data_IF_906738740569
#
_entry.id   IF_906738740569
#
_cell.length_a   1.000
_cell.length_b   1.000
_cell.length_c   1.000
_cell.angle_alpha   90.00
_cell.angle_beta   90.00
_cell.angle_gamma   90.00
#
_symmetry.space_group_name_H-M   'P 1'
#
loop_
_entity.id
_entity.type
_entity.pdbx_description
1 polymer ?
#
# COMPACT_ATOMS: atom_id res chain seq x y z
N UNK A 1 -6.79 11.19 -11.46
CA UNK A 1 -8.02 10.90 -12.50
C UNK A 1 -8.18 9.19 -11.89
N UNK A 2 -9.48 8.65 -12.12
CA UNK A 2 -9.65 7.50 -11.22
C UNK A 2 -8.69 6.21 -11.63
N UNK A 3 -7.61 6.51 -12.83
CA UNK A 3 -6.48 5.84 -12.80
C UNK A 3 -5.34 5.72 -12.26
N UNK A 4 -5.89 6.96 -11.15
CA UNK A 4 -4.20 7.50 -10.22
C UNK A 4 -4.50 6.96 -8.73
N UNK A 5 -5.76 6.11 -8.54
CA UNK A 5 -6.22 6.21 -7.29
C UNK A 5 -5.68 4.67 -6.89
N UNK A 6 -5.29 4.86 -5.01
CA UNK A 6 -4.79 3.88 -4.85
C UNK A 6 -5.52 2.54 -4.37
N UNK A 7 -6.69 2.65 -4.64
CA UNK A 7 -7.84 1.76 -3.84
C UNK A 7 -9.37 2.00 -4.89
N UNK A 8 -9.60 1.54 -5.28
CA UNK A 8 -11.65 1.91 -5.77
C UNK A 8 -12.20 1.16 -4.98
N UNK A 9 -13.00 1.86 -4.06
CA UNK A 9 -14.24 1.87 -3.35
C UNK A 9 -15.68 1.55 -4.40
N UNK A 10 -15.69 0.25 -4.72
CA UNK A 10 -17.53 -0.03 -5.73
C UNK A 10 -18.19 -0.23 -5.02
N UNK A 11 -19.39 0.41 -4.32
CA UNK A 11 -20.29 0.46 -4.14
C UNK A 11 -21.65 -0.07 -4.67
N UNK A 12 -21.58 -1.09 -4.26
CA UNK A 12 -23.17 -1.90 -5.13
C UNK A 12 -23.99 -2.25 -3.73
N UNK A 13 -25.50 -2.10 -4.55
CA UNK A 13 -26.64 -1.97 -4.03
C UNK A 13 -27.36 -3.93 -3.94
N UNK A 14 -27.14 -4.49 -2.60
CA UNK A 14 -27.57 -5.82 -2.36
C UNK A 14 -28.94 -6.09 -2.39
N UNK A 15 -29.61 -4.95 -2.68
CA UNK A 15 -31.03 -4.86 -2.34
C UNK A 15 -31.40 -5.50 -3.88
N UNK A 16 -30.76 -4.75 -5.05
CA UNK A 16 -31.05 -4.75 -6.52
C UNK A 16 -31.45 -6.22 -7.05
N UNK A 17 -32.38 -6.50 -8.23
CA UNK A 17 -32.64 -7.96 -8.46
C UNK A 17 -31.42 -8.28 -9.56
N UNK A 18 -30.66 -7.40 -9.74
CA UNK A 18 -29.25 -8.26 -10.29
C UNK A 18 -28.07 -7.12 -10.08
N UNK A 19 -27.00 -7.62 -9.29
CA UNK A 19 -26.54 -6.62 -8.59
C UNK A 19 -25.20 -6.97 -9.52
N UNK A 20 -25.18 -8.12 -9.95
CA UNK A 20 -23.79 -8.80 -10.67
C UNK A 20 -23.58 -7.80 -12.17
N UNK A 21 -24.94 -7.63 -12.80
CA UNK A 21 -25.49 -6.79 -13.67
C UNK A 21 -24.17 -5.31 -13.47
N UNK A 22 -24.77 -4.70 -12.37
CA UNK A 22 -24.63 -3.38 -12.22
C UNK A 22 -22.98 -3.54 -11.86
N UNK A 23 -22.14 -4.24 -11.15
CA UNK A 23 -20.33 -4.53 -11.13
C UNK A 23 -20.40 -4.58 -12.70
N UNK A 24 -20.73 -5.37 -13.54
CA UNK A 24 -20.10 -5.64 -14.44
C UNK A 24 -20.16 -4.37 -15.59
N UNK A 25 -21.53 -3.30 -15.95
CA UNK A 25 -21.50 -1.73 -16.37
C UNK A 25 -20.46 -1.49 -16.15
N UNK A 26 -20.20 -1.09 -14.98
CA UNK A 26 -19.36 -0.38 -14.24
C UNK A 26 -17.79 -0.83 -14.70
N UNK A 27 -17.50 -2.01 -14.36
CA UNK A 27 -16.14 -2.45 -14.90
C UNK A 27 -16.20 -2.18 -16.25
N UNK A 28 -17.29 -2.09 -16.95
CA UNK A 28 -17.12 -1.69 -18.48
C UNK A 28 -16.39 -0.69 -18.63
N UNK A 29 -17.15 0.57 -18.04
CA UNK A 29 -16.33 1.83 -18.23
C UNK A 29 -15.19 2.01 -17.82
N UNK A 30 -14.77 0.70 -16.13
CA UNK A 30 -13.56 1.31 -16.01
C UNK A 30 -12.78 0.76 -16.89
N UNK A 31 -12.78 -0.36 -17.58
CA UNK A 31 -11.86 -0.72 -18.81
C UNK A 31 -11.65 0.58 -19.71
N UNK A 32 -12.88 1.19 -20.15
CA UNK A 32 -13.04 2.30 -21.29
C UNK A 32 -11.68 3.26 -20.35
N UNK A 33 -11.75 3.42 -19.86
CA UNK A 33 -10.74 4.70 -18.99
C UNK A 33 -9.55 4.17 -18.81
N UNK A 34 -9.42 2.78 -18.96
CA UNK A 34 -8.11 2.36 -18.36
C UNK A 34 -7.84 2.06 -16.57
N UNK A 35 -8.70 2.28 -16.03
CA UNK A 35 -9.12 2.02 -15.16
C UNK A 35 -8.62 0.81 -13.95
N UNK A 36 -8.87 -0.49 -15.05
CA UNK A 36 -8.79 -2.10 -14.38
C UNK A 36 -7.17 -2.18 -13.85
N UNK A 37 -6.36 -1.73 -13.30
CA UNK A 37 -5.33 -1.61 -13.49
C UNK A 37 -5.26 -1.22 -11.66
N UNK A 38 -6.11 -0.39 -11.12
CA UNK A 38 -6.73 0.17 -10.34
C UNK A 38 -7.15 -1.12 -9.27
N UNK A 39 -6.23 -1.23 -8.14
CA UNK A 39 -7.19 -2.43 -6.97
C UNK A 39 -8.52 -2.18 -6.58
N UNK A 40 -9.09 -3.13 -6.85
CA UNK A 40 -10.99 -3.22 -6.70
C UNK A 40 -11.34 -3.70 -5.45
N UNK A 41 -12.36 -3.16 -4.35
CA UNK A 41 -12.72 -3.26 -3.00
C UNK A 41 -14.63 -3.13 -3.66
N UNK A 42 -15.45 -4.35 -2.79
CA UNK A 42 -16.34 -4.41 -3.06
C UNK A 42 -17.05 -3.88 -1.57
N UNK A 43 -17.83 -2.67 -1.56
CA UNK A 43 -18.73 -2.53 -0.43
C UNK A 43 -20.04 -2.84 -0.54
N UNK A 44 -20.94 -4.12 -0.31
CA UNK A 44 -22.12 -4.35 -0.81
C UNK A 44 -23.07 -3.61 0.30
N UNK A 45 -23.79 -2.53 -0.07
CA UNK A 45 -24.78 -1.55 0.71
C UNK A 45 -26.26 -2.21 0.64
N UNK A 46 -26.94 -1.69 1.44
CA UNK A 46 -28.50 -2.05 1.82
C UNK A 46 -28.82 -3.28 2.38
N UNK A 47 -27.66 -3.71 2.99
CA UNK A 47 -27.73 -5.32 4.18
C UNK A 47 -28.69 -5.27 4.97
N UNK A 48 -29.32 -4.28 5.02
CA UNK A 48 -30.61 -4.31 6.27
C UNK A 48 -31.81 -4.70 4.95
N UNK A 49 -31.88 -4.44 3.95
CA UNK A 49 -32.93 -4.91 3.08
C UNK A 49 -32.53 -6.15 2.32
N UNK A 50 -31.32 -6.63 2.08
CA UNK A 50 -31.15 -7.56 1.87
C UNK A 50 -29.84 -8.52 2.53
N UNK A 51 -30.28 -8.69 3.74
CA UNK A 51 -28.86 -9.61 4.30
C UNK A 51 -28.81 -10.87 3.46
N UNK A 52 -29.58 -11.78 3.12
CA UNK A 52 -29.23 -13.05 2.64
C UNK A 52 -28.24 -12.72 1.35
N UNK A 53 -28.94 -11.83 0.54
CA UNK A 53 -27.95 -11.26 -0.76
C UNK A 53 -26.78 -10.73 -0.46
N UNK A 54 -26.39 -9.60 0.22
CA UNK A 54 -25.40 -9.51 0.53
C UNK A 54 -24.17 -10.07 1.36
N UNK A 55 -24.79 -11.22 2.34
CA UNK A 55 -23.82 -12.31 2.73
C UNK A 55 -23.08 -13.27 1.57
N UNK A 56 -24.25 -13.78 0.72
CA UNK A 56 -23.63 -14.76 -0.86
C UNK A 56 -22.95 -13.65 -1.72
N UNK A 57 -23.05 -12.59 -1.90
CA UNK A 57 -22.03 -11.69 -2.54
C UNK A 57 -20.55 -11.26 -1.66
N UNK A 58 -20.95 -10.99 -0.54
CA UNK A 58 -19.65 -11.12 0.35
C UNK A 58 -18.88 -12.71 -0.08
N UNK A 59 -19.42 -13.61 0.33
CA UNK A 59 -18.73 -15.16 0.05
C UNK A 59 -18.19 -15.38 -1.34
N UNK A 60 -19.00 -14.42 -2.41
CA UNK A 60 -18.12 -14.74 -4.17
C UNK A 60 -17.27 -13.55 -4.02
N UNK A 61 -17.34 -12.37 -3.39
CA UNK A 61 -16.31 -11.46 -3.40
C UNK A 61 -15.10 -11.51 -2.46
N UNK A 62 -13.89 -12.58 -2.19
CA UNK A 62 -13.75 -12.02 -0.88
C UNK A 62 -12.54 -10.69 -0.76
N UNK A 63 -12.77 -10.53 0.14
CA UNK A 63 -12.37 -8.92 0.99
C UNK A 63 -13.52 -7.88 0.67
N UNK A 64 -14.66 -8.02 -0.03
CA UNK A 64 -15.60 -7.35 0.02
C UNK A 64 -16.63 -6.81 1.19
N UNK A 65 -17.37 -6.21 1.63
CA UNK A 65 -18.09 -6.12 2.92
C UNK A 65 -19.36 -5.54 3.15
N UNK A 66 -20.29 -6.43 3.31
CA UNK A 66 -21.41 -5.80 3.47
C UNK A 66 -21.86 -4.78 4.43
N UNK A 67 -22.65 -3.60 3.98
CA UNK A 67 -22.82 -2.42 4.25
C UNK A 67 -24.28 -2.35 4.92
N UNK A 68 -24.56 -1.13 5.45
CA UNK A 68 -25.94 -0.55 5.43
C UNK A 68 -25.55 1.01 5.94
N UNK A 69 -25.64 1.81 4.58
CA UNK A 69 -25.32 3.33 5.08
C UNK A 69 -26.57 3.67 5.27
N UNK A 70 -27.75 3.40 5.93
CA UNK A 70 -28.81 3.66 6.50
C UNK A 70 -28.64 3.76 7.93
N UNK A 71 -28.34 2.57 8.55
CA UNK A 71 -28.24 1.90 9.69
C UNK A 71 -26.92 2.56 10.35
N UNK A 72 -25.89 2.36 9.29
CA UNK A 72 -24.17 2.21 9.75
C UNK A 72 -23.56 1.31 10.29
N UNK A 73 -24.42 -0.09 10.17
CA UNK A 73 -23.90 -1.13 10.04
C UNK A 73 -22.65 -1.54 9.27
N UNK A 74 -21.53 -2.24 9.51
CA UNK A 74 -20.32 -2.66 8.71
C UNK A 74 -19.53 -1.17 8.56
N UNK A 75 -20.39 -0.31 8.51
CA UNK A 75 -19.32 1.46 8.13
C UNK A 75 -17.71 0.65 8.87
N UNK A 76 -17.44 0.36 10.23
CA UNK A 76 -16.27 -0.15 10.76
C UNK A 76 -15.06 -0.76 10.31
N UNK A 77 -16.14 -1.79 9.98
CA UNK A 77 -15.79 -3.36 9.19
C UNK A 77 -15.45 -2.65 7.46
N UNK A 78 -16.16 -1.72 6.79
CA UNK A 78 -15.52 -1.15 5.69
C UNK A 78 -14.06 -0.37 5.63
N UNK A 79 -14.24 0.39 6.92
CA UNK A 79 -12.99 1.33 7.16
C UNK A 79 -11.72 0.48 7.29
N UNK A 80 -11.96 -0.43 8.17
CA UNK A 80 -10.73 -1.36 8.85
C UNK A 80 -10.31 -2.28 7.56
N UNK A 81 -11.26 -2.82 6.56
CA UNK A 81 -11.09 -3.35 5.37
C UNK A 81 -10.07 -2.29 4.10
N UNK A 82 -10.71 -1.10 3.87
CA UNK A 82 -9.87 -0.04 3.22
C UNK A 82 -8.94 -0.14 3.65
N UNK A 83 -8.49 0.27 5.28
CA UNK A 83 -7.33 0.69 5.83
C UNK A 83 -6.31 -0.96 5.73
N UNK A 84 -6.70 -1.79 5.44
CA UNK A 84 -5.88 -3.39 5.58
C UNK A 84 -5.17 -3.25 3.61
N UNK A 85 -6.15 -2.66 3.16
CA UNK A 85 -5.69 -2.59 1.88
C UNK A 85 -5.07 -1.44 1.61
N UNK A 86 -4.98 -0.64 2.06
CA UNK A 86 -4.40 0.46 1.61
C UNK A 86 -2.60 0.08 2.29
N UNK A 87 -2.37 -0.61 3.15
CA UNK A 87 -1.43 -0.32 3.93
C UNK A 87 -0.67 -1.77 3.09
N UNK A 88 -1.07 -2.61 2.17
CA UNK A 88 -0.52 -3.81 1.86
C UNK A 88 0.17 -3.01 0.52
N UNK A 89 -0.07 -2.15 0.27
CA UNK A 89 0.61 -1.09 -1.25
C UNK A 89 1.54 -0.23 -0.65
N UNK A 90 1.65 -0.02 0.51
CA UNK A 90 2.51 0.61 1.35
C UNK A 90 4.05 -0.03 1.43
N UNK A 91 5.21 0.38 0.91
CA UNK A 91 6.23 -0.34 1.24
C UNK A 91 7.10 0.65 2.45
N UNK A 92 7.37 -0.02 3.18
CA UNK A 92 8.30 0.68 4.29
C UNK A 92 9.94 0.04 4.24
N UNK A 93 10.49 1.08 3.76
CA UNK A 93 12.06 1.25 3.46
C UNK A 93 13.17 1.65 4.53
N UNK A 94 14.08 1.23 4.81
CA UNK A 94 14.90 1.67 5.97
C UNK A 94 16.11 1.99 4.88
N UNK A 95 16.69 3.06 4.56
CA UNK A 95 17.78 3.67 4.19
C UNK A 95 18.74 4.42 4.82
N UNK A 96 19.87 3.57 4.66
CA UNK A 96 21.16 4.24 5.07
C UNK A 96 21.89 5.38 3.93
N UNK A 97 21.57 6.90 4.94
CA UNK A 97 21.47 7.51 3.53
C UNK A 97 23.19 8.58 4.07
N UNK A 98 24.26 8.21 3.32
CA UNK A 98 25.06 9.59 3.91
C UNK A 98 24.99 10.69 3.84
N UNK A 99 25.82 11.76 4.65
CA UNK A 99 25.12 13.06 4.52
C UNK A 99 25.39 13.62 3.40
N UNK A 100 26.86 12.81 2.46
CA UNK A 100 26.65 13.80 1.05
C UNK A 100 25.74 13.57 0.06
N UNK A 101 24.47 12.65 0.61
CA UNK A 101 23.62 12.65 -0.05
C UNK A 101 22.39 13.14 0.19
N UNK A 102 22.01 14.22 0.57
CA UNK A 102 21.03 15.06 1.11
C UNK A 102 19.80 15.16 -0.26
N UNK A 103 20.07 14.66 -1.64
CA UNK A 103 19.20 14.46 -2.24
C UNK A 103 18.42 13.28 -2.47
N UNK A 104 19.11 12.48 -2.01
CA UNK A 104 18.00 11.36 -1.22
C UNK A 104 17.46 11.78 0.12
N UNK A 105 17.50 12.04 1.17
CA UNK A 105 16.78 12.79 1.67
C UNK A 105 15.64 13.38 1.12
N UNK A 106 15.93 14.49 0.26
CA UNK A 106 14.62 15.56 0.03
C UNK A 106 13.75 14.84 -1.08
N UNK A 107 14.16 13.48 -1.55
CA UNK A 107 13.63 12.64 -2.16
C UNK A 107 12.67 12.22 -1.26
N UNK A 108 13.07 11.47 -0.22
CA UNK A 108 12.27 11.06 1.01
C UNK A 108 11.18 11.25 1.84
N UNK A 109 11.35 12.54 1.49
CA UNK A 109 10.48 13.50 2.48
C UNK A 109 9.27 14.17 1.43
N UNK A 110 9.50 14.09 -0.08
CA UNK A 110 8.88 14.37 -0.80
C UNK A 110 7.83 13.18 -1.74
N UNK A 111 7.84 11.96 -1.27
CA UNK A 111 7.52 11.48 -2.47
C UNK A 111 7.33 10.33 -1.42
N UNK A 112 7.77 10.00 -0.30
CA UNK A 112 7.60 8.93 1.01
C UNK A 112 6.70 9.98 1.87
N UNK A 113 6.63 9.14 3.29
CA UNK A 113 6.00 9.93 4.76
C UNK A 113 7.68 9.05 5.90
N UNK A 114 8.76 10.03 6.31
CA UNK A 114 9.36 9.32 7.25
C UNK A 114 8.88 9.47 8.49
N UNK A 115 9.01 8.00 8.79
CA UNK A 115 8.82 6.97 9.92
C UNK A 115 9.46 7.58 11.01
N UNK A 116 11.06 7.27 10.43
CA UNK A 116 11.45 7.54 11.87
C UNK A 116 13.50 7.83 11.51
N UNK A 117 13.89 8.85 11.91
CA UNK A 117 15.13 9.19 12.19
C UNK A 117 16.21 8.98 13.20
N UNK A 118 17.29 8.01 12.75
CA UNK A 118 18.66 7.72 13.44
C UNK A 118 19.66 8.28 12.92
N UNK A 119 20.33 8.80 13.93
CA UNK A 119 21.82 9.61 13.04
C UNK A 119 23.00 8.32 13.92
N UNK A 120 23.48 7.77 12.62
CA UNK A 120 24.49 6.80 12.91
C UNK A 120 25.71 7.46 12.78
N UNK A 121 26.25 8.02 13.62
CA UNK A 121 27.63 8.27 14.48
C UNK A 121 28.44 7.38 13.88
N UNK A 122 29.55 7.02 12.94
CA UNK A 122 31.05 6.77 13.12
C UNK A 122 31.35 5.11 12.90
N UNK A 123 31.40 4.76 11.55
CA UNK A 123 32.18 3.54 11.61
C UNK A 123 33.60 4.46 11.08
N UNK A 124 34.57 4.18 11.57
CA UNK A 124 36.25 4.11 11.56
C UNK A 124 36.55 3.51 10.32
N UNK A 125 36.47 3.26 9.12
CA UNK A 125 37.06 2.75 7.72
C UNK A 125 38.17 3.51 7.72
N UNK A 126 39.25 2.49 6.72
CA UNK A 126 40.86 2.96 6.69
C UNK A 126 40.61 4.24 5.86
N UNK A 127 39.36 4.89 4.85
CA UNK A 127 39.15 6.03 4.17
C UNK A 127 38.61 7.19 4.72
N UNK A 128 38.48 7.44 6.13
CA UNK A 128 37.67 8.92 6.24
C UNK A 128 36.74 8.32 7.22
N UNK A 129 35.98 9.51 8.12
CA UNK A 129 34.65 9.47 8.76
C UNK A 129 33.84 9.81 7.68
N UNK A 130 33.11 9.02 7.30
CA UNK A 130 31.36 8.32 6.46
C UNK A 130 30.74 8.61 7.63
N UNK A 131 30.30 9.77 8.14
CA UNK A 131 29.11 9.89 8.49
C UNK A 131 27.61 9.10 7.58
N UNK A 132 26.91 8.55 8.72
CA UNK A 132 25.32 8.01 7.73
C UNK A 132 24.08 8.00 8.30
N UNK A 133 22.84 8.82 8.30
CA UNK A 133 21.59 8.82 8.51
C UNK A 133 21.07 7.55 8.57
N UNK A 134 20.74 7.15 9.06
CA UNK A 134 19.60 5.44 8.64
C UNK A 134 18.14 6.18 8.76
N UNK A 135 17.41 6.08 7.92
CA UNK A 135 15.50 6.44 8.12
C UNK A 135 15.32 5.41 7.47
N UNK A 136 13.45 5.88 8.29
CA UNK A 136 12.58 4.44 7.97
C UNK A 136 11.65 5.40 7.38
N UNK A 137 11.02 5.31 5.88
CA UNK A 137 9.94 5.53 5.35
C UNK A 137 9.37 5.10 4.74
N UNK A 138 8.01 5.09 4.34
CA UNK A 138 6.96 4.60 3.89
C UNK A 138 6.58 5.42 2.78
N UNK A 139 6.43 4.46 1.42
CA UNK A 139 6.14 5.39 0.32
C UNK A 139 4.87 4.03 -0.01
N UNK A 140 3.67 5.12 -1.07
CA UNK A 140 2.92 4.25 -1.71
C UNK A 140 3.46 3.55 -3.02
N UNK A 141 2.95 2.41 -3.19
CA UNK A 141 3.16 1.35 -4.19
C UNK A 141 5.12 0.92 -4.40
N UNK A 142 5.42 0.45 -5.55
CA UNK A 142 6.69 0.34 -5.57
C UNK A 142 7.62 1.37 -5.39
N UNK A 143 8.24 1.45 -4.19
CA UNK A 143 9.44 2.07 -3.31
C UNK A 143 10.23 2.79 -3.82
N UNK A 144 11.21 3.38 -3.67
CA UNK A 144 12.38 3.80 -4.25
C UNK A 144 13.18 2.49 -4.92
N UNK A 145 13.38 2.51 -6.72
CA UNK A 145 13.75 1.70 -7.37
C UNK A 145 15.48 1.69 -6.77
N UNK A 146 15.78 0.78 -5.77
CA UNK A 146 17.48 0.73 -5.43
C UNK A 146 18.23 0.77 -6.64
N UNK A 147 18.86 1.49 -7.34
CA UNK A 147 20.05 2.07 -8.11
C UNK A 147 21.32 1.89 -7.36
N UNK A 148 21.12 0.95 -6.33
CA UNK A 148 22.94 0.32 -5.85
C UNK A 148 23.97 1.02 -6.50
N UNK A 149 24.27 2.06 -6.42
CA UNK A 149 25.42 2.03 -7.50
C UNK A 149 26.63 1.16 -6.95
N UNK A 150 26.58 -0.31 -6.67
CA UNK A 150 27.73 -1.17 -6.98
C UNK A 150 28.96 -0.39 -7.48
N UNK A 151 29.97 -0.07 -6.29
CA UNK A 151 31.29 0.25 -7.15
C UNK A 151 32.08 -0.88 -6.47
N UNK A 152 33.21 -1.71 -7.10
CA UNK A 152 33.53 -2.22 -6.40
C UNK A 152 34.59 -1.97 -5.60
N UNK A 153 34.71 -2.06 -4.14
CA UNK A 153 35.53 -2.13 -3.29
C UNK A 153 35.95 -3.59 -2.87
N UNK A 154 37.76 -3.75 -3.29
CA UNK A 154 38.20 -5.07 -3.45
C UNK A 154 38.36 -5.65 -1.97
N UNK A 155 38.65 -7.15 -1.94
CA UNK A 155 38.62 -8.21 -1.06
C UNK A 155 38.23 -7.83 0.37
N UNK A 156 37.24 -8.67 0.42
CA UNK A 156 36.97 -9.48 2.04
C UNK A 156 36.03 -9.25 2.55
N UNK A 157 34.70 -8.83 2.42
CA UNK A 157 33.70 -9.37 3.14
C UNK A 157 32.37 -9.98 2.49
N UNK A 158 31.97 -10.96 2.90
CA UNK A 158 30.87 -12.01 2.25
C UNK A 158 29.52 -11.53 2.39
N UNK A 159 28.70 -11.61 1.45
CA UNK A 159 26.92 -11.11 1.55
C UNK A 159 26.18 -11.49 3.12
N UNK A 160 25.59 -10.00 3.30
CA UNK A 160 24.23 -10.86 3.85
C UNK A 160 22.90 -9.98 3.55
N UNK A 161 22.37 -9.84 2.48
CA UNK A 161 20.95 -9.33 2.17
C UNK A 161 20.13 -9.77 3.32
N UNK A 162 20.17 -8.07 4.22
CA UNK A 162 18.85 -8.58 4.87
C UNK A 162 17.41 -7.35 4.27
N UNK A 163 17.31 -8.17 3.04
CA UNK A 163 15.36 -7.21 3.18
C UNK A 163 15.23 -7.85 4.59
N UNK A 164 14.67 -7.11 5.32
CA UNK A 164 13.73 -7.72 6.60
C UNK A 164 12.22 -8.08 5.14
N UNK A 165 12.14 -9.39 5.49
CA UNK A 165 10.82 -9.32 5.00
C UNK A 165 9.79 -8.69 6.32
N UNK A 166 8.73 -7.70 6.28
CA UNK A 166 7.90 -7.76 7.70
C UNK A 166 7.57 -8.50 7.65
N UNK A 167 7.98 -9.06 9.07
CA UNK A 167 7.11 -9.82 10.36
C UNK A 167 6.89 -9.14 11.39
N UNK A 168 5.68 -8.69 11.62
CA UNK A 168 5.36 -8.85 12.93
C UNK A 168 3.67 -8.53 12.88
N UNK A 169 3.01 -8.90 13.55
CA UNK A 169 2.09 -10.37 13.89
C UNK A 169 0.57 -9.97 13.43
N UNK A 170 0.52 -11.25 13.85
CA UNK A 170 -1.37 -11.89 13.47
C UNK A 170 -1.51 -11.32 14.63
#
# INVERSE_FOLDING_TARGET
>A
MVVDADLLVHVVDASDPDPEGCIAAVRSVLDEIGAERVPEMYAFNKADLAPESASRLVDREPGSVAVSAATGDGLDDLLAAVGRQLRRHTVVAELSVPYDRGDILAMAHREGEVLDVEEEAEGFGPSGSESTMAQRAAWPGTGPTQKTTRRPVGDGCSRSERVCPTALPV
#
